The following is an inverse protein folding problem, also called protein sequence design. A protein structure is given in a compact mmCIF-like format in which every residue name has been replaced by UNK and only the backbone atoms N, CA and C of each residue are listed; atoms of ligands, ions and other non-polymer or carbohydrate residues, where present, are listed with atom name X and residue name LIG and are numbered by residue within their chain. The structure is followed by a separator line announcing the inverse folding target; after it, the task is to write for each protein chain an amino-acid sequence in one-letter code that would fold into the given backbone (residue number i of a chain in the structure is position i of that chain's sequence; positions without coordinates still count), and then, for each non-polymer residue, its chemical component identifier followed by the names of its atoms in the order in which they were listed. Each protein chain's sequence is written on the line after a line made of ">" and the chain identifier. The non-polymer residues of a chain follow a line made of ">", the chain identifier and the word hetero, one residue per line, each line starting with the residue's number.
data_IF_938251551759
#
_entry.id   IF_938251551759
#
_cell.length_a   1.000
_cell.length_b   1.000
_cell.length_c   1.000
_cell.angle_alpha   90.00
_cell.angle_beta   90.00
_cell.angle_gamma   90.00
#
_symmetry.space_group_name_H-M   'P 1'
#
loop_
_entity.id
_entity.type
_entity.pdbx_description
1 polymer ?
#
# COMPACT_ATOMS: atom_id res chain seq x y z
N UNK A 1 -8.94 -10.44 -2.71
CA UNK A 1 -9.00 -9.00 -2.00
C UNK A 1 -10.12 -8.40 -0.90
N UNK A 2 -8.90 -8.25 0.04
CA UNK A 2 -9.63 -7.64 1.62
C UNK A 2 -9.41 -6.33 1.15
N UNK A 3 -11.04 -5.47 1.68
CA UNK A 3 -10.88 -3.92 1.69
C UNK A 3 -11.07 -3.76 3.31
N UNK A 4 -10.34 -2.57 3.98
CA UNK A 4 -10.99 -2.18 5.57
C UNK A 4 -10.77 -0.90 5.45
N UNK A 5 -12.09 -0.72 6.00
CA UNK A 5 -12.03 0.85 5.98
C UNK A 5 -10.92 1.35 7.34
N UNK A 6 -10.46 2.84 7.24
CA UNK A 6 -9.77 3.59 8.14
C UNK A 6 -10.05 5.04 9.06
N UNK A 7 -8.69 5.67 8.98
CA UNK A 7 -9.33 6.59 9.30
C UNK A 7 -10.12 8.07 8.16
N UNK A 8 -10.80 8.62 8.27
CA UNK A 8 -12.03 9.46 7.15
C UNK A 8 -11.21 10.45 7.13
N UNK A 9 -11.12 10.87 5.89
CA UNK A 9 -10.61 12.18 5.29
C UNK A 9 -11.38 13.31 4.51
N UNK A 10 -11.20 14.04 4.70
CA UNK A 10 -12.01 14.74 4.12
C UNK A 10 -11.82 15.85 2.80
N UNK A 11 -10.67 16.06 2.58
CA UNK A 11 -9.91 16.77 1.66
C UNK A 11 -10.19 15.61 -0.15
N UNK A 12 -10.77 14.23 -0.02
CA UNK A 12 -11.13 13.86 -0.57
C UNK A 12 -9.60 12.72 -1.55
N UNK A 13 -8.11 12.87 -0.77
CA UNK A 13 -7.09 12.16 -0.70
C UNK A 13 -6.83 11.15 0.39
N UNK A 14 -6.20 9.99 -0.17
CA UNK A 14 -6.45 8.98 0.88
C UNK A 14 -5.15 8.48 1.13
N UNK A 15 -4.23 7.58 2.24
CA UNK A 15 -3.38 7.00 2.35
C UNK A 15 -3.89 5.57 2.53
N UNK A 16 -3.61 5.16 1.33
CA UNK A 16 -3.73 3.76 1.63
C UNK A 16 -2.36 3.01 1.26
N UNK A 17 -2.75 1.84 2.15
CA UNK A 17 -1.73 0.75 2.31
C UNK A 17 -2.28 -0.36 1.68
N UNK A 18 -1.19 -1.34 0.69
CA UNK A 18 -1.31 -2.47 0.08
C UNK A 18 -0.78 -3.44 0.86
N UNK A 19 -1.42 -4.49 0.53
CA UNK A 19 -0.62 -5.89 1.28
C UNK A 19 -0.68 -7.12 0.17
N UNK A 20 0.98 -6.96 -0.51
CA UNK A 20 1.25 -7.32 -1.31
C UNK A 20 1.24 -6.97 -2.98
N UNK A 21 2.55 -7.02 -3.24
CA UNK A 21 3.05 -6.36 -4.34
C UNK A 21 2.67 -6.93 -5.73
N UNK A 22 1.78 -8.28 -5.71
CA UNK A 22 2.23 -9.27 -7.27
C UNK A 22 0.77 -8.07 -8.04
N UNK A 23 0.65 -9.29 -9.35
CA UNK A 23 -0.21 -8.66 -10.32
C UNK A 23 -1.49 -7.21 -9.91
N UNK A 24 -2.05 -7.99 -8.62
CA UNK A 24 -3.34 -7.72 -8.20
C UNK A 24 -3.13 -6.29 -7.34
N UNK A 25 -2.18 -6.65 -6.47
CA UNK A 25 -1.36 -5.20 -6.05
C UNK A 25 -0.58 -4.24 -6.72
N UNK A 26 -0.39 -4.30 -7.44
CA UNK A 26 0.30 -3.81 -8.47
C UNK A 26 -0.64 -2.85 -9.30
N UNK A 27 -1.84 -3.48 -9.66
CA UNK A 27 -2.37 -2.93 -10.53
C UNK A 27 -3.26 -1.68 -9.64
N UNK A 28 -3.63 -2.07 -8.43
CA UNK A 28 -4.36 -1.20 -7.67
C UNK A 28 -3.61 -0.56 -7.11
N UNK A 29 -1.70 -0.45 -7.03
CA UNK A 29 -0.98 0.84 -6.56
C UNK A 29 -1.07 1.86 -7.73
N UNK A 30 -0.82 0.93 -9.12
CA UNK A 30 -1.18 2.05 -10.17
C UNK A 30 -2.42 2.82 -10.22
N UNK A 31 -3.63 2.56 -10.21
CA UNK A 31 -4.79 3.12 -9.93
C UNK A 31 -4.97 3.99 -9.12
N UNK A 32 -4.38 3.73 -8.09
CA UNK A 32 -4.70 4.94 -6.72
C UNK A 32 -3.67 5.98 -6.85
N UNK A 33 -2.44 5.76 -7.55
CA UNK A 33 -1.49 6.63 -7.79
C UNK A 33 -1.72 7.82 -8.83
N UNK A 34 -2.50 7.10 -9.70
CA UNK A 34 -3.06 8.00 -11.02
C UNK A 34 -4.00 8.68 -10.44
N UNK A 35 -4.75 8.65 -9.23
CA UNK A 35 -5.86 9.69 -8.51
C UNK A 35 -4.91 10.03 -7.10
N UNK A 36 -3.61 10.31 -7.21
CA UNK A 36 -2.77 11.40 -6.45
C UNK A 36 -3.26 10.70 -5.19
N UNK A 37 -3.50 9.28 -4.63
CA UNK A 37 -3.48 8.82 -3.06
C UNK A 37 -2.67 8.65 -3.03
N UNK A 38 -1.94 8.44 -1.68
CA UNK A 38 -0.82 8.78 -1.05
C UNK A 38 -0.88 7.13 -0.65
N UNK A 39 0.28 5.96 -1.58
CA UNK A 39 0.43 4.69 -1.38
C UNK A 39 1.55 4.06 -0.59
N UNK A 40 0.95 3.22 -0.07
CA UNK A 40 1.95 2.40 0.81
C UNK A 40 2.00 1.12 0.10
N UNK A 41 2.79 -0.29 -0.23
CA UNK A 41 2.88 -1.24 -0.63
C UNK A 41 3.79 -2.03 0.13
N UNK A 42 3.18 -2.83 0.75
CA UNK A 42 4.20 -3.99 1.36
C UNK A 42 4.16 -5.66 1.12
N UNK A 43 5.25 -5.90 0.73
CA UNK A 43 5.72 -7.38 0.38
C UNK A 43 6.47 -7.88 0.87
N UNK A 44 6.73 -9.53 0.96
CA UNK A 44 8.02 -9.80 0.99
C UNK A 44 9.22 -9.97 0.20
N UNK A 45 8.99 -9.76 -1.11
CA UNK A 45 9.97 -9.80 -1.87
C UNK A 45 10.41 -8.55 -2.19
N UNK A 46 11.69 -8.23 -2.24
CA UNK A 46 11.71 -6.60 -2.64
C UNK A 46 12.27 -6.36 -4.06
N UNK A 47 12.33 -8.01 -5.05
CA UNK A 47 11.92 -7.19 -6.44
C UNK A 47 11.07 -6.72 -6.94
N UNK A 48 9.92 -7.17 -6.46
CA UNK A 48 8.40 -6.60 -6.45
C UNK A 48 8.60 -4.94 -6.26
N UNK A 49 9.18 -4.77 -5.07
CA UNK A 49 8.82 -3.38 -4.47
C UNK A 49 9.64 -2.62 -5.42
N UNK A 50 10.99 -2.96 -5.89
CA UNK A 50 11.46 -2.20 -6.76
C UNK A 50 11.37 -2.14 -8.00
N UNK A 51 10.66 -3.27 -8.23
CA UNK A 51 9.77 -3.02 -10.21
C UNK A 51 8.89 -1.74 -10.05
N UNK A 52 7.55 -1.63 -8.83
CA UNK A 52 7.14 -0.71 -8.50
C UNK A 52 7.90 0.26 -8.16
N UNK A 53 8.65 0.54 -7.26
CA UNK A 53 8.72 2.06 -7.27
C UNK A 53 9.97 2.72 -8.64
N UNK A 54 9.89 1.96 -9.51
CA UNK A 54 10.44 1.93 -11.02
C UNK A 54 9.64 3.04 -12.26
N UNK A 55 8.56 2.78 -11.59
CA UNK A 55 7.20 3.25 -12.51
C UNK A 55 6.41 4.59 -11.84
N UNK A 56 6.01 3.89 -10.67
CA UNK A 56 4.95 4.61 -9.95
C UNK A 56 5.67 5.70 -8.33
N UNK A 57 5.32 6.58 -8.38
CA UNK A 57 6.00 7.90 -6.70
C UNK A 57 4.99 7.13 -5.56
N UNK A 58 5.61 5.89 -4.94
CA UNK A 58 4.88 5.52 -3.62
C UNK A 58 5.65 5.01 -2.90
N UNK A 59 5.68 4.53 -2.22
CA UNK A 59 6.51 4.29 -0.50
C UNK A 59 6.43 2.87 -0.12
N UNK A 60 7.26 1.63 -0.15
CA UNK A 60 7.71 0.38 0.04
C UNK A 60 7.84 0.29 1.26
N UNK A 61 6.98 -0.73 1.51
CA UNK A 61 7.93 -1.25 2.76
C UNK A 61 7.81 -3.10 2.76
N UNK A 62 9.51 -3.66 2.67
CA UNK A 62 9.75 -4.65 3.06
C UNK A 62 9.21 -5.55 3.84
N UNK A 63 8.75 -6.64 4.18
CA UNK A 63 8.35 -7.45 4.93
C UNK A 63 7.06 -8.24 5.32
N UNK A 64 6.42 -9.14 6.10
CA UNK A 64 5.66 -9.95 6.33
C UNK A 64 4.52 -8.89 6.55
N UNK A 65 3.19 -8.85 5.41
CA UNK A 65 2.42 -8.41 6.17
C UNK A 65 1.31 -8.35 7.59
N UNK A 66 1.42 -9.81 7.97
CA UNK A 66 1.00 -10.31 8.76
C UNK A 66 1.77 -9.90 9.98
N UNK A 67 2.92 -9.23 9.80
CA UNK A 67 3.75 -9.29 11.43
C UNK A 67 3.22 -7.71 11.37
N UNK A 68 3.28 -7.63 13.06
CA UNK A 68 3.14 -6.27 13.41
C UNK A 68 4.08 -5.62 12.97
N UNK A 69 5.20 -5.42 13.55
CA UNK A 69 6.14 -4.67 13.29
C UNK A 69 6.25 -3.87 11.82
N UNK A 70 6.06 -4.99 10.93
CA UNK A 70 6.27 -4.51 9.72
C UNK A 70 4.66 -3.53 9.24
N UNK A 71 3.65 -3.57 9.66
CA UNK A 71 2.52 -3.05 10.03
C UNK A 71 2.81 -1.64 10.16
N UNK A 72 3.42 -1.66 11.69
CA UNK A 72 3.72 -0.23 12.11
C UNK A 72 5.08 0.20 11.19
N UNK A 73 5.83 0.16 10.49
CA UNK A 73 6.91 0.44 9.70
C UNK A 73 6.32 0.76 9.03
N UNK A 74 4.98 0.22 8.36
CA UNK A 74 3.84 1.41 7.13
C UNK A 74 3.04 2.30 7.54
N UNK A 75 3.23 2.57 8.74
CA UNK A 75 2.55 3.46 9.17
C UNK A 75 1.11 3.30 9.08
N UNK A 76 0.73 1.96 9.90
CA UNK A 76 -0.96 1.36 9.09
C UNK A 76 -1.82 1.74 10.08
N UNK A 77 -1.86 2.68 11.32
CA UNK A 77 -2.68 3.34 11.74
C UNK A 77 -3.31 4.85 11.65
N UNK A 78 -2.24 5.01 10.43
CA UNK A 78 -2.56 6.32 9.82
C UNK A 78 -3.35 5.74 8.38
N UNK A 79 -3.55 4.79 8.10
CA UNK A 79 -4.05 4.58 6.48
C UNK A 79 -5.55 4.73 6.73
N UNK A 80 -6.07 5.60 5.50
CA UNK A 80 -7.64 5.58 5.71
C UNK A 80 -7.99 4.20 4.62
N UNK A 81 -7.22 3.08 4.19
CA UNK A 81 -7.75 1.99 3.63
C UNK A 81 -6.96 1.24 3.58
N UNK A 82 -6.88 -0.41 4.11
CA UNK A 82 -5.69 -1.69 3.68
C UNK A 82 -6.36 -2.30 2.85
N UNK A 83 -6.22 -2.29 1.81
CA UNK A 83 -6.25 -3.23 0.91
C UNK A 83 -5.66 -5.02 0.85
N UNK A 84 -5.65 -5.92 1.36
CA UNK A 84 -4.65 -7.05 1.32
C UNK A 84 -5.18 -8.00 0.14
N UNK A 85 -4.22 -8.64 -0.42
CA UNK A 85 -4.46 -9.41 -1.89
C UNK A 85 -3.79 -10.62 -2.31
#
# INVERSE_FOLDING_TARGET
>A
MRIMPGSRKTDGFMRILIIGGGQTGAHLAEKFCEDEHDVVVIDSEAERLAELNTHLDLMTVQGDGANPATLEEADVERADMVVAV
#
